data_IF_145159655381
#
_entry.id   IF_145159655381
#
_cell.length_a   1.000
_cell.length_b   1.000
_cell.length_c   1.000
_cell.angle_alpha   90.00
_cell.angle_beta   90.00
_cell.angle_gamma   90.00
#
_symmetry.space_group_name_H-M   'P 1'
#
loop_
_entity.id
_entity.type
_entity.pdbx_description
1 polymer ?
#
# COMPACT_ATOMS: atom_id res chain seq x y z
N UNK A 1 0.17 20.90 10.74
CA UNK A 1 -0.56 19.59 10.52
C UNK A 1 -0.03 18.59 9.15
N UNK A 2 0.07 19.32 7.81
CA UNK A 2 0.00 17.81 6.51
C UNK A 2 1.83 17.29 6.47
N UNK A 3 2.72 18.05 7.37
CA UNK A 3 4.07 17.71 7.40
C UNK A 3 4.20 16.57 8.66
N UNK A 4 3.45 16.48 9.60
CA UNK A 4 3.39 15.43 10.69
C UNK A 4 2.47 14.27 9.80
N UNK A 5 2.04 14.37 9.17
CA UNK A 5 0.61 13.18 8.65
C UNK A 5 2.01 12.66 7.67
N UNK A 6 2.81 13.67 6.70
CA UNK A 6 3.89 13.17 5.71
C UNK A 6 5.03 12.26 6.68
N UNK A 7 5.04 12.67 7.27
CA UNK A 7 6.30 11.91 8.02
C UNK A 7 5.95 10.79 8.74
N UNK A 8 4.76 10.50 8.94
CA UNK A 8 4.40 9.50 9.60
C UNK A 8 3.94 8.22 8.68
N UNK A 9 3.51 8.87 7.29
CA UNK A 9 3.72 8.09 6.36
C UNK A 9 5.07 7.31 5.70
N UNK A 10 5.83 8.20 6.58
CA UNK A 10 7.40 7.48 6.02
C UNK A 10 7.72 6.64 6.51
N UNK A 11 7.65 6.79 7.68
CA UNK A 11 8.03 5.88 8.92
C UNK A 11 7.37 4.69 8.79
N UNK A 12 5.98 4.80 8.62
CA UNK A 12 5.02 3.59 8.04
C UNK A 12 5.32 2.12 6.69
N UNK A 13 5.83 3.34 6.06
CA UNK A 13 6.09 2.61 4.91
C UNK A 13 7.32 1.97 4.99
N UNK A 14 8.48 2.78 5.47
CA UNK A 14 9.88 2.26 5.98
C UNK A 14 9.70 1.10 7.05
N UNK A 15 8.93 1.23 7.99
CA UNK A 15 8.58 -0.24 8.56
C UNK A 15 8.00 -1.21 7.64
N UNK A 16 6.75 -1.40 7.06
CA UNK A 16 6.30 -2.12 6.04
C UNK A 16 7.41 -2.51 5.36
N UNK A 17 8.22 -1.92 5.08
CA UNK A 17 9.89 -2.52 4.40
C UNK A 17 10.65 -3.54 5.16
N UNK A 18 10.68 -3.14 6.45
CA UNK A 18 11.68 -3.69 6.76
C UNK A 18 10.87 -5.27 7.79
N UNK A 19 9.61 -5.44 7.50
CA UNK A 19 9.45 -6.65 7.98
C UNK A 19 9.13 -7.56 6.77
N UNK A 20 10.33 -8.07 6.89
CA UNK A 20 10.73 -9.21 5.40
C UNK A 20 10.09 -10.24 5.76
N UNK A 21 8.72 -10.57 5.61
CA UNK A 21 7.97 -11.73 5.01
C UNK A 21 7.09 -11.59 3.56
N UNK A 22 8.27 -11.64 2.64
CA UNK A 22 7.52 -11.23 1.75
C UNK A 22 6.05 -12.36 1.37
N UNK A 23 5.03 -11.80 1.11
CA UNK A 23 3.67 -12.60 1.18
C UNK A 23 4.05 -13.38 -0.03
N UNK A 24 3.88 -14.41 0.27
CA UNK A 24 3.41 -15.85 -1.08
C UNK A 24 2.31 -15.59 -1.84
N UNK A 25 2.05 -15.75 -3.27
CA UNK A 25 0.40 -15.89 -3.78
C UNK A 25 -0.64 -16.52 -3.38
N UNK A 26 -0.41 -17.53 -2.12
CA UNK A 26 -1.50 -18.25 -1.67
C UNK A 26 -2.36 -16.77 -0.44
N UNK A 27 -1.01 -16.47 0.10
CA UNK A 27 -1.22 -15.11 1.19
C UNK A 27 -1.72 -13.78 0.76
N UNK A 28 -1.40 -13.63 -0.74
CA UNK A 28 -1.80 -12.64 -1.13
C UNK A 28 -3.54 -12.90 -1.44
N UNK A 29 -4.19 -14.21 -2.24
CA UNK A 29 -5.36 -14.49 -2.32
C UNK A 29 -5.94 -14.39 -1.44
N UNK A 30 -5.16 -14.96 0.36
CA UNK A 30 -6.72 -14.67 1.53
C UNK A 30 -6.31 -13.80 1.65
N UNK A 31 -5.74 -12.83 1.36
CA UNK A 31 -5.93 -11.37 1.88
C UNK A 31 -6.62 -10.47 1.29
N UNK A 32 -7.02 -11.03 -0.26
CA UNK A 32 -7.60 -10.35 -0.45
C UNK A 32 -9.15 -10.84 -0.28
N UNK A 33 -9.37 -11.83 0.01
CA UNK A 33 -10.91 -12.64 0.19
C UNK A 33 -11.35 -11.96 2.09
N UNK A 34 -10.39 -11.13 2.66
CA UNK A 34 -10.69 -10.74 3.82
C UNK A 34 -11.66 -9.66 3.14
N UNK A 35 -12.45 -8.79 4.69
CA UNK A 35 -13.36 -8.18 4.86
C UNK A 35 -12.83 -6.43 4.93
N UNK A 36 -11.63 -6.45 4.78
CA UNK A 36 -11.19 -5.02 5.01
C UNK A 36 -10.82 -4.85 3.07
N UNK A 37 -11.03 -5.73 2.63
CA UNK A 37 -10.82 -5.33 0.99
C UNK A 37 -12.41 -6.13 0.24
N UNK A 38 -13.27 -6.50 0.60
CA UNK A 38 -14.42 -7.55 -0.02
C UNK A 38 -15.51 -6.09 0.24
N UNK A 39 -15.43 -5.54 1.69
CA UNK A 39 -16.68 -4.86 2.40
C UNK A 39 -16.07 -3.56 2.38
N UNK A 40 -15.09 -3.09 1.93
CA UNK A 40 -14.09 -1.65 2.64
C UNK A 40 -14.82 -1.47 4.00
N UNK A 41 -15.36 -2.24 4.90
CA UNK A 41 -16.53 -2.03 5.74
C UNK A 41 -15.49 -2.53 6.75
N UNK A 42 -14.01 -2.47 7.29
CA UNK A 42 -13.45 -2.26 8.55
C UNK A 42 -13.53 -0.74 9.19
N UNK A 43 -14.92 -1.26 9.74
CA UNK A 43 -14.96 0.43 10.62
C UNK A 43 -14.45 0.24 11.76
N UNK A 44 -13.19 1.05 11.62
CA UNK A 44 -12.19 0.50 12.46
C UNK A 44 -12.94 1.36 13.99
N UNK A 45 -12.10 0.51 14.80
CA UNK A 45 -12.65 0.53 16.17
C UNK A 45 -12.01 2.01 16.78
N UNK A 46 -10.92 2.31 16.03
CA UNK A 46 -10.07 3.76 16.01
C UNK A 46 -9.45 3.77 15.16
N UNK A 47 -8.57 4.94 15.03
CA UNK A 47 -7.90 5.61 13.66
C UNK A 47 -6.68 5.18 13.88
N UNK A 48 -6.32 4.23 14.87
CA UNK A 48 -5.04 3.45 14.90
C UNK A 48 -5.43 2.23 14.12
N UNK A 49 -6.19 1.68 14.21
CA UNK A 49 -6.63 0.36 13.58
C UNK A 49 -6.96 1.14 11.88
N UNK A 50 -7.39 1.85 11.47
CA UNK A 50 -7.77 2.44 10.18
C UNK A 50 -6.36 2.62 9.76
N UNK A 51 -5.54 2.95 10.03
CA UNK A 51 -4.05 3.10 9.21
C UNK A 51 -3.31 1.84 9.10
N UNK A 52 -3.53 1.20 10.59
CA UNK A 52 -2.82 -0.01 9.96
C UNK A 52 -3.68 -0.86 8.78
N UNK A 53 -4.66 -1.05 8.83
CA UNK A 53 -5.29 -1.49 7.86
C UNK A 53 -4.81 -1.09 6.26
N UNK A 54 -4.71 0.56 6.11
CA UNK A 54 -4.26 0.96 5.02
C UNK A 54 -3.06 0.69 3.91
N UNK A 55 -2.28 0.04 5.36
CA UNK A 55 -0.72 -0.31 5.25
C UNK A 55 -0.62 -1.66 5.04
N UNK A 56 -1.60 -2.38 5.94
CA UNK A 56 -1.25 -3.77 4.94
C UNK A 56 -2.07 -4.13 3.31
N UNK A 57 -2.95 -2.86 3.23
CA UNK A 57 -3.70 -2.85 1.88
C UNK A 57 -2.53 -2.32 1.11
N UNK A 58 -1.66 -1.23 1.20
CA UNK A 58 -0.82 -1.25 0.63
C UNK A 58 0.49 -2.06 0.48
N UNK A 59 0.57 -2.83 1.17
CA UNK A 59 1.52 -3.82 1.37
C UNK A 59 1.58 -4.51 0.21
N UNK A 60 0.09 -4.95 0.38
CA UNK A 60 -0.29 -6.23 -0.45
C UNK A 60 -0.52 -5.98 -2.03
N UNK A 61 -0.67 -4.72 -2.45
CA UNK A 61 -0.89 -3.95 -3.50
C UNK A 61 0.57 -3.84 -3.92
N UNK A 62 1.42 -3.36 -3.27
CA UNK A 62 2.48 -3.28 -3.67
C UNK A 62 3.56 -4.98 -3.96
N UNK A 63 3.12 -5.79 -3.25
CA UNK A 63 3.34 -6.78 -3.80
C UNK A 63 3.14 -7.38 -5.06
N UNK A 64 1.28 -7.67 -5.28
CA UNK A 64 1.07 -8.04 -6.45
C UNK A 64 1.97 -7.13 -7.39
N UNK A 65 2.06 -5.38 -7.65
CA UNK A 65 2.88 -5.01 -8.78
C UNK A 65 4.53 -5.50 -8.60
N UNK A 66 4.89 -5.86 -7.59
CA UNK A 66 6.24 -6.48 -7.75
C UNK A 66 6.24 -7.88 -8.47
N UNK A 67 4.93 -8.87 -8.15
CA UNK A 67 5.11 -10.33 -8.64
C UNK A 67 4.78 -10.24 -10.34
N UNK A 68 3.62 -9.06 -10.82
CA UNK A 68 3.72 -8.52 -11.93
C UNK A 68 4.96 -8.14 -13.18
N UNK A 69 5.42 -7.62 -11.84
CA UNK A 69 6.67 -7.05 -12.71
C UNK A 69 8.05 -7.88 -13.24
N UNK A 70 7.95 -9.38 -12.08
CA UNK A 70 9.13 -10.27 -12.01
C UNK A 70 8.61 -10.66 -13.36
N UNK A 71 10.01 -10.56 -14.03
CA UNK A 71 10.45 -11.15 -15.65
C UNK A 71 10.50 -12.90 -15.26
N UNK A 72 11.44 -13.39 -13.76
CA UNK A 72 11.93 -14.32 -13.34
C UNK A 72 10.13 -15.37 -13.30
N UNK A 73 9.34 -14.76 -12.81
CA UNK A 73 7.68 -15.07 -12.71
C UNK A 73 7.09 -15.95 -14.18
N UNK A 74 6.74 -17.16 -13.43
CA UNK A 74 6.18 -17.77 -14.69
C UNK A 74 4.91 -16.65 -15.20
N UNK A 75 4.31 -17.09 -16.78
CA UNK A 75 3.34 -16.01 -17.58
C UNK A 75 2.02 -16.41 -17.25
N UNK A 76 1.90 -17.62 -16.17
CA UNK A 76 0.48 -17.74 -16.04
C UNK A 76 0.12 -17.22 -14.39
N UNK A 77 1.46 -17.61 -13.68
CA UNK A 77 1.35 -16.35 -12.34
C UNK A 77 1.04 -14.68 -12.00
N UNK A 78 1.96 -13.90 -13.75
CA UNK A 78 1.63 -12.89 -13.65
C UNK A 78 0.24 -12.75 -14.45
N UNK A 79 -0.17 -13.61 -15.19
CA UNK A 79 -1.23 -12.98 -15.65
C UNK A 79 -2.58 -13.54 -14.39
N UNK A 80 -2.21 -14.48 -13.36
CA UNK A 80 -3.60 -14.66 -12.63
C UNK A 80 -3.26 -13.31 -11.48
N UNK A 81 -2.33 -12.82 -11.33
CA UNK A 81 -1.94 -11.00 -10.51
C UNK A 81 -2.83 -10.29 -11.03
N UNK A 82 -2.07 -9.89 -12.95
CA UNK A 82 -3.08 -9.20 -13.56
C UNK A 82 -4.47 -9.00 -12.90
N UNK A 83 -5.01 -10.45 -13.32
CA UNK A 83 -6.42 -10.76 -13.20
C UNK A 83 -6.91 -9.95 -11.83
N UNK A 84 -6.23 -10.55 -10.46
CA UNK A 84 -6.66 -9.92 -9.43
C UNK A 84 -6.42 -8.48 -9.35
N UNK A 85 -5.39 -7.86 -9.73
CA UNK A 85 -5.05 -6.21 -9.87
C UNK A 85 -6.20 -6.22 -10.88
N UNK A 86 -7.02 -6.15 -11.59
CA UNK A 86 -8.37 -5.53 -12.55
C UNK A 86 -9.39 -5.52 -11.45
N UNK A 87 -9.20 -7.01 -10.67
CA UNK A 87 -11.00 -6.82 -9.55
C UNK A 87 -10.79 -6.44 -8.53
N UNK A 88 -9.61 -5.98 -8.17
CA UNK A 88 -9.11 -4.72 -6.75
C UNK A 88 -9.88 -3.30 -7.61
N UNK A 89 -8.64 -3.37 -8.47
CA UNK A 89 -8.41 -1.42 -9.25
C UNK A 89 -9.93 -1.15 -9.32
N UNK A 90 -10.94 -2.16 -10.21
CA UNK A 90 -12.54 -2.15 -10.23
C UNK A 90 -12.85 -1.77 -8.58
N UNK A 91 -12.92 -2.60 -7.83
CA UNK A 91 -13.25 -2.50 -6.33
C UNK A 91 -12.88 -1.17 -5.56
N UNK A 92 -11.51 -0.79 -5.73
CA UNK A 92 -11.50 0.85 -5.13
C UNK A 92 -11.97 1.73 -6.03
N UNK A 93 -12.02 1.89 -7.20
CA UNK A 93 -12.64 2.45 -8.07
C UNK A 93 -13.71 2.41 -7.44
N UNK A 94 -14.95 1.64 -6.88
CA UNK A 94 -16.07 1.41 -5.96
C UNK A 94 -15.94 2.43 -4.73
N UNK A 95 -14.75 2.09 -3.70
CA UNK A 95 -14.41 2.81 -2.40
C UNK A 95 -14.02 3.82 -2.54
N UNK A 96 -13.63 4.52 -3.66
CA UNK A 96 -13.47 5.98 -3.29
C UNK A 96 -14.52 6.82 -3.53
N UNK A 97 -15.93 6.57 -3.81
CA UNK A 97 -16.74 7.19 -3.88
C UNK A 97 -17.62 7.41 -2.63
N UNK A 98 -16.99 6.34 -1.51
CA UNK A 98 -17.74 6.84 -0.38
C UNK A 98 -16.45 6.83 0.97
N UNK A 99 -16.34 6.91 2.11
CA UNK A 99 -15.72 6.94 3.29
C UNK A 99 -14.80 8.50 3.29
N UNK A 100 -13.55 8.50 4.22
CA UNK A 100 -13.08 9.92 5.01
C UNK A 100 -11.92 10.26 3.25
N UNK A 101 -11.56 11.67 3.37
CA UNK A 101 -10.64 11.79 2.38
C UNK A 101 -9.80 11.00 2.45
N UNK A 102 -9.16 10.36 3.62
CA UNK A 102 -7.63 9.54 4.00
C UNK A 102 -8.17 8.43 3.12
N UNK A 103 -9.65 7.73 3.37
CA UNK A 103 -9.84 6.76 2.67
C UNK A 103 -9.71 6.74 0.81
N UNK A 104 -10.73 7.87 0.47
CA UNK A 104 -10.87 8.18 -0.89
C UNK A 104 -9.30 8.32 -1.43
N UNK A 105 -8.23 9.12 -0.74
CA UNK A 105 -6.86 9.07 -1.10
C UNK A 105 -6.04 7.60 -1.31
N UNK A 106 -6.55 7.13 -0.28
CA UNK A 106 -6.10 5.73 -0.10
C UNK A 106 -6.41 4.76 -1.56
N UNK A 107 -7.90 4.61 -1.68
CA UNK A 107 -8.28 3.80 -2.94
C UNK A 107 -7.73 4.82 -4.53
N UNK A 108 -7.59 5.97 -3.97
CA UNK A 108 -7.57 6.28 -5.58
C UNK A 108 -5.88 6.31 -5.70
N UNK A 109 -4.80 6.07 -4.59
CA UNK A 109 -3.06 5.63 -5.11
C UNK A 109 -3.44 4.68 -5.34
N UNK A 110 -4.31 3.02 -5.06
CA UNK A 110 -4.35 2.03 -5.45
C UNK A 110 -4.96 1.66 -6.35
N UNK A 111 -5.98 2.21 -6.76
CA UNK A 111 -6.61 2.07 -8.47
C UNK A 111 -5.48 2.53 -9.50
N UNK A 112 -4.75 4.02 -9.27
CA UNK A 112 -4.26 4.18 -10.42
C UNK A 112 -2.80 3.71 -10.82
N UNK A 113 -2.09 2.97 -9.49
CA UNK A 113 -1.03 2.31 -9.87
C UNK A 113 -1.40 1.14 -10.41
N UNK A 114 -2.45 0.27 -9.98
CA UNK A 114 -2.92 -0.56 -10.75
C UNK A 114 -3.42 -0.11 -12.18
N UNK A 115 -3.93 0.58 -12.66
CA UNK A 115 -4.68 1.81 -14.09
C UNK A 115 -2.73 1.84 -14.66
N UNK A 116 -1.63 2.16 -13.99
CA UNK A 116 -0.74 2.31 -14.51
C UNK A 116 -0.25 1.26 -15.05
N UNK A 117 -0.08 0.35 -14.19
CA UNK A 117 0.73 -1.25 -14.80
C UNK A 117 -0.36 -1.91 -15.55
N UNK A 118 -1.72 -2.21 -15.52
CA UNK A 118 -2.41 -3.20 -16.31
C UNK A 118 -2.24 -2.06 -17.96
N UNK A 119 -1.86 -0.55 -18.12
CA UNK A 119 -2.20 -0.15 -19.27
C UNK A 119 -1.18 0.44 -20.01
N UNK A 120 -0.05 0.31 -19.43
CA UNK A 120 1.42 1.17 -19.70
C UNK A 120 2.78 0.12 -19.23
N UNK A 121 2.24 -0.66 -18.75
CA UNK A 121 3.55 -1.98 -17.63
C UNK A 121 4.51 -0.73 -16.95
N UNK A 122 3.75 0.22 -16.02
CA UNK A 122 4.44 1.45 -15.60
C UNK A 122 4.25 0.66 -13.62
N UNK A 123 5.30 0.98 -13.46
CA UNK A 123 5.16 1.03 -11.72
C UNK A 123 5.51 2.19 -11.66
N UNK A 124 4.95 2.22 -10.48
CA UNK A 124 4.66 3.50 -9.28
C UNK A 124 6.26 4.16 -9.10
N UNK A 125 6.88 5.02 -9.53
CA UNK A 125 7.98 5.64 -9.15
C UNK A 125 8.02 5.45 -7.29
N UNK A 126 8.89 4.89 -6.57
CA UNK A 126 9.01 4.82 -5.30
C UNK A 126 9.14 6.75 -4.70
N UNK A 127 8.43 7.16 -3.72
CA UNK A 127 8.88 8.60 -3.11
C UNK A 127 10.18 8.84 -2.77
N UNK A 128 10.75 9.17 -3.25
CA UNK A 128 12.53 9.70 -2.70
C UNK A 128 12.25 9.29 -1.20
N UNK A 129 12.93 8.70 -0.02
CA UNK A 129 13.10 7.97 1.20
C UNK A 129 13.09 9.82 1.72
N UNK A 130 12.44 10.27 2.61
CA UNK A 130 12.26 11.97 3.24
C UNK A 130 13.84 11.40 4.05
N UNK A 131 14.70 11.75 3.00
CA UNK A 131 15.79 11.97 4.08
C UNK A 131 15.48 12.28 5.07
N UNK A 132 15.91 12.34 6.57
CA UNK A 132 16.00 12.26 7.67
C UNK A 132 16.36 14.04 7.65
N UNK A 133 15.97 15.08 8.19
CA UNK A 133 16.89 15.79 8.27
C UNK A 133 18.06 15.79 9.37
N UNK A 134 19.42 16.29 8.89
CA UNK A 134 20.52 16.34 9.70
C UNK A 134 19.93 16.29 11.31
N UNK A 135 20.04 15.80 12.52
CA UNK A 135 19.57 15.11 13.28
C UNK A 135 20.29 16.26 14.33
N UNK A 136 19.00 17.56 14.96
CA UNK A 136 18.98 18.54 15.89
C UNK A 136 20.01 17.90 16.85
N UNK A 137 20.50 18.21 17.55
CA UNK A 137 21.05 17.79 18.89
C UNK A 137 20.64 17.98 20.21
N UNK A 138 19.18 17.82 20.61
CA UNK A 138 18.53 18.07 21.21
C UNK A 138 18.86 16.91 22.41
N UNK A 139 19.79 16.60 22.74
CA UNK A 139 20.41 15.69 24.31
C UNK A 139 21.58 15.26 24.50
N UNK A 140 22.29 15.89 25.32
CA UNK A 140 23.57 16.09 25.91
C UNK A 140 24.14 16.50 26.69
N UNK A 141 23.68 16.47 27.70
CA UNK A 141 24.95 17.77 29.14
C UNK A 141 26.04 18.26 29.13
N UNK A 142 26.19 18.87 29.92
CA UNK A 142 27.16 19.42 30.75
C UNK A 142 27.71 20.90 31.15
N UNK A 143 27.24 21.47 32.24
CA UNK A 143 27.68 22.15 33.06
C UNK A 143 26.49 22.30 34.53
#
# INVERSE_FOLDING_TARGET
DLVLQRERAARVVQSALHESNPLTLSEIVDALATPQWTSGASRPANLRSATSDRIVQRSVADRMLAIASDKDASPEVRSLIEFKMRQLRDRARTLLLSGSIDDRAHWASVSGDFTRWLERQELPTPSPALRAPPGDPFGGDGQ
#
